data_IF_319632554421
#
_entry.id   IF_319632554421
#
_cell.length_a   1.000
_cell.length_b   1.000
_cell.length_c   1.000
_cell.angle_alpha   90.00
_cell.angle_beta   90.00
_cell.angle_gamma   90.00
#
_symmetry.space_group_name_H-M   'P 1'
#
loop_
_entity.id
_entity.type
_entity.pdbx_description
1 polymer ?
#
# COMPACT_ATOMS: atom_id res chain seq x y z
N UNK A 1 4.31 22.78 9.93
CA UNK A 1 4.41 22.30 8.71
C UNK A 1 4.20 20.45 9.21
N UNK A 2 3.20 19.63 8.69
CA UNK A 2 3.33 18.15 9.27
C UNK A 2 3.54 17.60 7.37
N UNK A 3 3.63 15.90 8.17
CA UNK A 3 4.39 15.21 7.31
C UNK A 3 3.18 13.64 7.05
N UNK A 4 2.84 13.64 5.70
CA UNK A 4 1.74 12.64 5.60
C UNK A 4 3.12 11.44 4.89
N UNK A 5 3.01 9.97 4.98
CA UNK A 5 3.28 9.03 4.33
C UNK A 5 2.86 7.70 4.00
N UNK A 6 2.76 7.46 2.51
CA UNK A 6 1.90 6.47 2.08
C UNK A 6 1.95 5.09 2.50
N UNK A 7 3.67 4.98 2.98
CA UNK A 7 3.74 3.56 4.02
C UNK A 7 5.50 3.99 4.22
N UNK A 8 5.82 3.79 5.17
CA UNK A 8 7.07 3.82 5.31
C UNK A 8 7.92 2.55 5.89
N UNK A 9 9.30 2.39 4.79
CA UNK A 9 10.15 1.67 4.96
C UNK A 9 11.61 2.26 5.14
N UNK A 10 12.22 2.23 6.36
CA UNK A 10 13.48 2.78 6.42
C UNK A 10 14.58 1.60 6.31
N UNK A 11 15.13 1.51 4.78
CA UNK A 11 16.34 0.93 5.18
C UNK A 11 16.34 -0.76 4.88
N UNK A 12 16.52 -1.66 3.17
CA UNK A 12 17.81 -2.49 3.67
C UNK A 12 18.65 -2.03 2.83
N UNK A 13 19.91 -1.64 3.13
CA UNK A 13 20.91 -2.05 2.11
C UNK A 13 21.36 -3.51 2.24
N UNK A 14 20.29 -4.63 2.53
CA UNK A 14 20.42 -6.01 2.71
C UNK A 14 18.97 -6.77 1.50
N UNK A 15 18.12 -6.16 1.70
CA UNK A 15 16.66 -6.81 0.78
C UNK A 15 17.05 -6.89 -0.38
N UNK A 16 18.41 -5.93 -0.74
CA UNK A 16 18.56 -6.12 -2.44
C UNK A 16 20.30 -6.90 -2.25
N UNK A 17 20.88 -8.11 -2.69
CA UNK A 17 22.28 -8.48 -2.22
C UNK A 17 22.92 -7.68 -2.04
N UNK A 18 24.18 -7.65 -1.44
CA UNK A 18 25.42 -6.79 -1.19
C UNK A 18 25.92 -6.17 -2.66
N UNK A 19 25.92 -6.99 -3.83
CA UNK A 19 26.08 -6.67 -4.43
C UNK A 19 25.61 -5.84 -5.65
N UNK A 20 24.61 -5.50 -4.83
CA UNK A 20 23.40 -4.11 -5.26
C UNK A 20 23.47 -2.42 -4.50
N UNK A 21 24.75 -2.55 -4.03
CA UNK A 21 24.88 -0.99 -3.39
C UNK A 21 26.09 -0.56 -4.72
N UNK A 22 25.48 0.25 -5.38
CA UNK A 22 26.23 0.82 -6.25
C UNK A 22 27.01 2.06 -5.86
N UNK A 23 27.88 2.33 -5.62
CA UNK A 23 28.63 2.92 -4.43
C UNK A 23 30.04 3.95 -5.08
N UNK A 24 30.26 4.50 -6.22
CA UNK A 24 31.73 4.91 -6.69
C UNK A 24 32.53 5.22 -5.38
N UNK A 25 34.01 4.90 -4.80
CA UNK A 25 35.24 5.02 -4.63
C UNK A 25 34.79 5.30 -2.75
N UNK A 26 33.70 4.17 -2.62
CA UNK A 26 33.44 4.16 -1.05
C UNK A 26 33.76 2.74 -0.71
N UNK A 27 34.50 2.55 0.24
CA UNK A 27 34.74 1.14 1.02
C UNK A 27 33.40 0.36 1.30
N UNK A 28 33.33 -0.91 1.04
CA UNK A 28 32.26 -1.68 1.20
C UNK A 28 31.83 -1.83 2.19
N UNK A 29 32.16 -0.99 3.52
CA UNK A 29 32.28 -1.49 4.80
C UNK A 29 31.79 0.23 5.59
N UNK A 30 31.03 1.05 5.36
CA UNK A 30 30.59 2.14 6.19
C UNK A 30 29.56 1.41 7.11
N UNK A 31 29.56 1.56 8.58
CA UNK A 31 28.79 0.87 9.36
C UNK A 31 27.54 1.63 10.11
N UNK A 32 27.04 1.73 8.52
CA UNK A 32 25.45 2.59 8.41
C UNK A 32 25.05 1.83 9.64
N UNK A 33 24.31 2.70 10.59
CA UNK A 33 23.11 1.75 11.75
C UNK A 33 22.30 1.34 10.82
N UNK A 34 21.86 0.11 10.90
CA UNK A 34 20.78 -0.62 10.45
C UNK A 34 19.42 -0.58 11.41
N UNK A 35 19.38 0.28 10.28
CA UNK A 35 17.37 0.52 10.35
C UNK A 35 17.11 -0.16 9.19
N UNK A 36 16.01 -1.55 9.77
CA UNK A 36 15.68 -2.23 8.75
C UNK A 36 14.48 -3.07 9.55
N UNK A 37 13.63 -1.14 9.31
CA UNK A 37 12.37 -1.46 10.16
C UNK A 37 11.23 -1.06 9.14
N UNK A 38 9.98 -1.96 9.39
CA UNK A 38 9.12 -1.43 8.79
C UNK A 38 7.94 -0.83 9.61
N UNK A 39 7.25 -0.09 8.50
CA UNK A 39 5.98 0.68 9.63
C UNK A 39 4.94 0.30 8.70
N UNK A 40 4.18 -0.73 8.99
CA UNK A 40 2.66 -0.54 8.61
C UNK A 40 1.58 0.29 8.64
N UNK A 41 1.30 0.88 6.99
CA UNK A 41 0.19 2.23 6.84
C UNK A 41 -0.87 1.58 7.13
N UNK A 42 -1.45 0.25 6.98
CA UNK A 42 -2.96 -0.19 7.35
C UNK A 42 -3.83 0.80 5.92
N UNK A 43 -3.07 0.33 4.87
CA UNK A 43 -3.68 1.09 3.79
C UNK A 43 -4.47 2.65 3.55
N UNK A 44 -6.00 2.41 3.08
CA UNK A 44 -6.52 3.78 3.41
C UNK A 44 -7.50 4.07 5.06
N UNK A 45 -7.35 3.14 5.33
CA UNK A 45 -7.30 3.42 6.87
C UNK A 45 -6.48 4.36 7.46
N UNK A 46 -5.23 3.78 7.38
CA UNK A 46 -4.32 4.53 7.90
C UNK A 46 -4.30 6.10 6.89
N UNK A 47 -3.97 5.78 6.03
CA UNK A 47 -4.08 7.47 5.11
C UNK A 47 -5.36 8.14 5.98
N UNK A 48 -6.70 7.72 5.37
CA UNK A 48 -7.33 8.49 6.53
C UNK A 48 -7.15 9.15 7.51
N UNK A 49 -7.12 8.53 9.11
CA UNK A 49 -6.31 8.78 9.52
C UNK A 49 -5.42 9.49 10.19
N UNK A 50 -4.12 9.70 9.37
CA UNK A 50 -3.00 10.86 9.23
C UNK A 50 -3.55 11.88 8.40
N UNK A 51 -4.81 12.15 7.28
CA UNK A 51 -5.24 13.00 7.38
C UNK A 51 -6.31 13.95 8.08
N UNK A 52 -6.97 13.07 8.86
CA UNK A 52 -7.71 13.81 9.87
C UNK A 52 -7.16 14.04 10.86
N UNK A 53 -5.42 13.66 11.43
CA UNK A 53 -4.42 14.22 12.42
C UNK A 53 -4.32 15.52 11.69
N UNK A 54 -3.99 15.16 10.59
CA UNK A 54 -3.54 16.91 9.94
C UNK A 54 -4.67 17.78 9.99
N UNK A 55 -5.77 17.53 9.47
CA UNK A 55 -6.77 18.63 9.18
C UNK A 55 -7.64 19.13 10.81
N UNK A 56 -7.82 18.23 11.71
CA UNK A 56 -8.71 18.14 12.96
C UNK A 56 -7.77 18.42 14.25
N UNK A 57 -6.29 18.33 13.89
CA UNK A 57 -5.52 18.30 15.48
C UNK A 57 -4.55 18.92 15.05
N UNK A 58 -3.54 18.82 14.22
CA UNK A 58 -2.61 19.60 13.95
C UNK A 58 -2.58 20.59 13.24
N UNK A 59 -3.68 21.05 12.50
CA UNK A 59 -3.89 22.27 11.65
C UNK A 59 -2.56 23.02 11.28
N UNK A 60 -1.97 22.38 10.58
CA UNK A 60 -0.76 22.79 9.87
C UNK A 60 -1.08 23.71 8.33
N UNK A 61 -0.38 24.94 7.98
CA UNK A 61 -0.36 25.69 7.23
C UNK A 61 0.03 25.26 5.75
N UNK A 62 1.06 24.06 6.03
CA UNK A 62 2.01 23.19 4.87
C UNK A 62 1.53 21.35 5.44
N UNK A 63 1.57 20.77 4.36
CA UNK A 63 1.72 19.47 4.55
C UNK A 63 2.42 18.59 3.30
N UNK A 64 3.75 17.57 3.63
CA UNK A 64 4.92 17.35 3.16
C UNK A 64 4.11 15.89 2.96
N UNK A 65 3.96 15.75 1.56
CA UNK A 65 3.80 14.13 1.21
C UNK A 65 5.23 13.40 1.22
N UNK A 66 5.43 12.48 1.71
CA UNK A 66 6.87 12.18 1.71
C UNK A 66 6.70 10.46 1.26
N UNK A 67 7.55 9.46 0.10
CA UNK A 67 8.68 10.52 -0.49
C UNK A 67 8.13 10.57 -2.46
N UNK A 68 8.45 11.30 -2.97
CA UNK A 68 8.04 11.34 -4.68
C UNK A 68 8.55 9.82 -5.10
N UNK A 69 9.92 9.65 -4.31
CA UNK A 69 10.67 8.52 -5.62
C UNK A 69 11.74 7.78 -4.61
N UNK A 70 11.95 7.98 -2.88
CA UNK A 70 12.75 7.66 -2.18
C UNK A 70 12.41 5.91 -1.89
N UNK A 71 12.76 5.39 -3.33
CA UNK A 71 12.56 3.97 -3.19
C UNK A 71 13.63 2.95 -2.53
N UNK A 72 14.02 3.53 -1.70
CA UNK A 72 15.12 2.65 -0.29
C UNK A 72 14.41 2.69 0.95
N UNK A 73 12.93 3.44 0.88
CA UNK A 73 12.39 4.20 2.05
C UNK A 73 10.23 4.30 1.50
N UNK A 74 10.25 4.59 1.12
CA UNK A 74 8.48 4.78 0.67
C UNK A 74 9.12 5.84 -0.93
N UNK A 75 7.74 5.76 -1.60
CA UNK A 75 7.62 5.83 -3.09
C UNK A 75 6.16 6.31 -3.05
N UNK A 76 5.61 7.14 -3.74
CA UNK A 76 4.11 7.57 -4.19
C UNK A 76 4.12 8.06 -5.60
N UNK A 77 5.00 7.92 -6.29
CA UNK A 77 5.11 8.31 -8.01
C UNK A 77 4.35 7.14 -8.41
N UNK A 78 3.46 7.23 -9.58
CA UNK A 78 2.33 6.71 -10.56
C UNK A 78 4.27 5.62 -10.86
N UNK A 79 4.11 4.34 -10.89
CA UNK A 79 5.02 3.29 -11.59
C UNK A 79 3.79 2.89 -12.83
N UNK A 80 4.21 3.68 -14.09
CA UNK A 80 3.56 3.45 -15.02
C UNK A 80 3.87 1.92 -15.62
N UNK A 81 4.59 1.07 -15.17
CA UNK A 81 5.11 0.15 -15.85
C UNK A 81 5.90 -0.59 -15.12
N UNK A 82 4.99 -1.04 -13.72
CA UNK A 82 5.83 -1.41 -12.13
C UNK A 82 6.48 -2.53 -12.49
N UNK A 83 5.89 -3.64 -13.31
CA UNK A 83 6.58 -5.16 -13.72
C UNK A 83 8.18 -4.89 -14.38
N UNK A 84 7.84 -3.89 -15.01
CA UNK A 84 9.20 -3.91 -15.70
C UNK A 84 10.28 -3.01 -15.43
N UNK A 85 9.95 -2.17 -14.42
CA UNK A 85 10.76 -1.46 -13.59
C UNK A 85 12.08 -1.91 -12.77
N UNK A 86 13.27 -1.75 -12.92
CA UNK A 86 14.19 -2.05 -11.83
C UNK A 86 14.17 -1.19 -10.95
N UNK A 87 14.56 -1.35 -9.83
CA UNK A 87 14.96 -0.18 -8.63
C UNK A 87 16.24 0.54 -9.44
N UNK A 88 16.13 1.85 -8.91
CA UNK A 88 16.99 3.14 -8.95
C UNK A 88 18.43 2.86 -8.41
N UNK A 89 18.38 1.49 -7.64
CA UNK A 89 19.58 0.82 -7.60
C UNK A 89 20.11 -0.79 -8.59
N UNK A 90 20.64 -0.90 -9.39
CA UNK A 90 20.81 -1.46 -10.70
C UNK A 90 20.16 -2.76 -11.13
N UNK A 91 19.80 -3.75 -9.80
CA UNK A 91 19.68 -4.89 -9.73
C UNK A 91 18.85 -5.41 -9.03
N UNK A 92 17.20 -4.78 -8.48
CA UNK A 92 15.96 -5.47 -8.13
C UNK A 92 15.61 -6.30 -9.13
N UNK A 93 14.76 -7.19 -8.88
CA UNK A 93 13.70 -7.65 -10.17
C UNK A 93 12.62 -7.29 -10.28
N UNK A 94 12.93 -7.30 -12.15
CA UNK A 94 11.50 -6.56 -12.60
C UNK A 94 10.21 -7.26 -12.19
N UNK A 95 9.35 -5.99 -11.19
CA UNK A 95 8.01 -6.38 -10.59
C UNK A 95 8.79 -6.13 -8.93
N UNK A 96 9.53 -5.82 -8.61
CA UNK A 96 9.52 -5.55 -7.04
C UNK A 96 8.65 -4.30 -6.60
N UNK A 97 8.68 -3.60 -7.86
CA UNK A 97 7.53 -1.95 -7.11
C UNK A 97 6.75 -2.30 -7.34
N UNK A 98 5.61 -2.21 -6.74
CA UNK A 98 4.09 -2.06 -6.80
C UNK A 98 3.21 -0.59 -7.33
N UNK A 99 1.83 -1.07 -7.52
CA UNK A 99 1.16 0.32 -8.30
C UNK A 99 0.68 0.86 -6.86
N UNK A 100 1.36 2.39 -6.48
CA UNK A 100 0.51 3.41 -5.65
C UNK A 100 -0.53 3.84 -6.62
N UNK A 101 -1.27 3.41 -7.61
CA UNK A 101 -2.24 4.07 -8.35
C UNK A 101 -3.90 4.50 -7.13
N UNK A 102 -3.77 3.46 -5.87
CA UNK A 102 -5.56 3.12 -5.26
C UNK A 102 -5.07 4.57 -4.24
N UNK A 103 -3.57 4.40 -3.59
CA UNK A 103 -3.43 5.52 -2.43
C UNK A 103 -3.36 6.85 -3.21
N UNK A 104 -2.48 7.23 -4.07
CA UNK A 104 -2.76 8.14 -4.81
C UNK A 104 -3.98 8.77 -5.03
N UNK A 105 -4.77 8.01 -5.74
CA UNK A 105 -6.13 8.57 -6.00
C UNK A 105 -7.06 8.87 -4.76
N UNK A 106 -6.82 7.97 -3.58
CA UNK A 106 -7.49 7.98 -1.97
C UNK A 106 -6.53 9.50 -1.78
N UNK A 107 -5.51 9.67 -2.54
CA UNK A 107 -4.89 10.78 -1.49
C UNK A 107 -5.60 12.38 -2.37
N UNK A 108 -5.68 12.00 -3.79
CA UNK A 108 -6.44 13.16 -4.32
C UNK A 108 -7.32 13.57 -3.47
N UNK A 109 -8.11 12.93 -3.08
CA UNK A 109 -9.74 12.95 -2.35
C UNK A 109 -9.32 13.83 -0.93
N UNK A 110 -8.33 13.32 -0.09
CA UNK A 110 -8.18 14.11 0.79
C UNK A 110 -7.43 15.35 0.85
N UNK A 111 -6.34 15.43 -0.27
CA UNK A 111 -5.51 16.80 -0.43
C UNK A 111 -6.69 17.77 -0.67
N UNK A 112 -7.90 17.78 -2.07
CA UNK A 112 -8.89 18.13 -1.82
C UNK A 112 -9.32 18.79 -0.45
N UNK A 113 -10.26 18.16 -0.13
CA UNK A 113 -10.33 17.88 1.41
C UNK A 113 -9.67 19.57 2.31
N UNK A 114 -8.25 18.90 2.36
CA UNK A 114 -7.28 19.59 3.29
C UNK A 114 -7.80 21.11 2.72
N UNK A 115 -7.07 21.26 1.69
CA UNK A 115 -6.91 22.56 0.38
C UNK A 115 -8.26 23.42 0.62
N UNK A 116 -9.38 22.66 0.45
CA UNK A 116 -10.82 23.56 0.66
C UNK A 116 -11.34 23.55 1.90
N UNK A 117 -11.44 23.19 2.88
CA UNK A 117 -11.66 23.12 4.11
C UNK A 117 -12.78 22.48 4.18
N UNK A 118 -13.21 21.54 3.04
CA UNK A 118 -14.69 21.69 2.79
C UNK A 118 -14.72 19.57 2.05
N UNK A 119 -14.91 18.83 2.66
CA UNK A 119 -14.96 17.54 2.54
C UNK A 119 -15.87 17.06 1.04
N UNK A 120 -14.98 16.67 0.33
CA UNK A 120 -15.30 16.65 -1.11
C UNK A 120 -16.72 15.49 -1.11
N UNK A 121 -17.67 15.84 -2.79
CA UNK A 121 -18.56 14.90 -2.37
C UNK A 121 -18.43 13.65 -3.51
N UNK A 122 -18.94 12.35 -2.34
CA UNK A 122 -18.64 11.31 -3.60
C UNK A 122 -19.61 10.88 -4.39
N UNK A 123 -19.42 11.39 -5.76
CA UNK A 123 -20.26 11.56 -6.88
C UNK A 123 -19.97 9.81 -7.51
N UNK A 124 -19.24 8.84 -7.58
CA UNK A 124 -19.12 7.92 -7.82
C UNK A 124 -18.42 6.75 -7.05
N UNK A 125 -19.84 5.48 -7.00
CA UNK A 125 -18.80 4.28 -6.47
C UNK A 125 -17.72 4.13 -6.65
N UNK A 126 -16.50 4.14 -5.42
CA UNK A 126 -14.78 3.23 -6.02
C UNK A 126 -14.80 2.70 -4.28
N UNK A 127 -14.18 1.64 -5.21
CA UNK A 127 -12.98 0.53 -3.84
C UNK A 127 -11.78 0.53 -4.33
N UNK A 128 -11.03 0.90 -3.12
CA UNK A 128 -10.05 1.29 -2.97
C UNK A 128 -9.17 -0.27 -2.36
N UNK A 129 -7.91 -0.49 -2.84
CA UNK A 129 -7.21 -1.56 -1.62
C UNK A 129 -5.98 -1.73 -1.51
N UNK A 130 -5.21 -1.98 -0.63
CA UNK A 130 -3.88 -1.70 -0.74
C UNK A 130 -3.76 -2.91 0.42
N UNK A 131 -2.62 -3.56 0.03
CA UNK A 131 -2.26 -5.06 1.06
C UNK A 131 -0.88 -5.48 0.99
N UNK A 132 -0.01 -6.56 1.29
CA UNK A 132 1.33 -7.27 1.03
C UNK A 132 1.11 -8.14 0.18
N UNK A 133 2.19 -8.44 -0.76
CA UNK A 133 1.28 -9.34 -2.11
C UNK A 133 2.20 -11.13 -1.34
N UNK A 134 2.37 -11.19 -0.64
CA UNK A 134 2.85 -12.05 0.73
C UNK A 134 2.85 -11.79 2.32
N UNK A 135 2.95 -13.48 2.66
CA UNK A 135 2.84 -12.99 4.39
C UNK A 135 4.14 -12.60 4.79
N UNK A 136 3.94 -12.38 5.74
CA UNK A 136 5.31 -11.60 6.83
C UNK A 136 5.98 -12.97 7.08
N UNK A 137 5.25 -14.26 7.15
CA UNK A 137 5.82 -15.28 7.97
C UNK A 137 6.72 -16.63 6.83
N UNK A 138 6.51 -15.70 5.49
CA UNK A 138 7.69 -16.89 4.65
C UNK A 138 8.64 -16.62 5.01
N UNK A 139 9.68 -17.43 4.65
CA UNK A 139 11.23 -17.69 4.64
C UNK A 139 11.66 -17.16 3.43
N UNK A 140 12.19 -16.55 2.65
CA UNK A 140 13.22 -16.28 1.58
C UNK A 140 14.29 -17.18 0.99
N UNK A 141 13.34 -17.72 0.05
CA UNK A 141 14.67 -18.77 -0.26
C UNK A 141 16.00 -18.12 -0.66
N UNK A 142 16.55 -16.74 -1.56
CA UNK A 142 17.86 -16.43 -1.47
C UNK A 142 17.87 -15.75 -0.34
N UNK A 143 18.00 -15.57 1.00
CA UNK A 143 17.97 -14.95 1.82
C UNK A 143 17.86 -15.70 3.52
N UNK A 144 18.35 -16.92 3.02
CA UNK A 144 18.00 -18.17 4.43
C UNK A 144 18.55 -17.63 5.60
N UNK A 145 19.57 -17.10 5.68
CA UNK A 145 20.13 -16.41 7.27
C UNK A 145 19.74 -15.12 7.87
N UNK A 146 18.97 -15.11 7.04
CA UNK A 146 18.20 -13.40 7.20
C UNK A 146 17.47 -13.28 7.97
N UNK A 147 16.77 -12.95 8.95
CA UNK A 147 15.27 -12.53 9.44
C UNK A 147 14.24 -11.75 8.88
N UNK A 148 13.69 -11.82 8.78
CA UNK A 148 12.27 -10.63 8.61
C UNK A 148 12.53 -9.60 9.31
N UNK A 149 12.27 -8.48 8.41
CA UNK A 149 12.56 -7.10 8.83
C UNK A 149 11.96 -6.61 10.29
N UNK A 150 12.80 -5.63 10.83
CA UNK A 150 12.05 -5.38 12.20
C UNK A 150 10.42 -4.63 12.14
N UNK A 151 9.39 -5.18 13.38
CA UNK A 151 8.29 -4.37 12.58
C UNK A 151 8.18 -3.19 13.33
N UNK A 152 8.43 -1.45 13.37
CA UNK A 152 8.20 -0.57 13.41
C UNK A 152 7.03 -0.24 14.71
N UNK A 153 5.74 -1.09 14.32
CA UNK A 153 4.58 -0.20 14.96
C UNK A 153 3.08 -1.33 14.55
N UNK A 154 3.05 -1.66 15.63
CA UNK A 154 1.83 -2.81 15.68
C UNK A 154 1.76 -4.24 15.43
N UNK A 155 1.15 -5.00 15.30
CA UNK A 155 1.20 -6.14 14.38
C UNK A 155 1.58 -5.97 13.32
N UNK A 156 2.13 -6.27 12.06
CA UNK A 156 1.39 -6.37 10.76
C UNK A 156 1.06 -7.87 10.50
N UNK A 157 -0.39 -6.96 9.82
CA UNK A 157 -1.20 -8.35 9.16
C UNK A 157 -1.11 -8.78 7.86
N UNK A 158 -1.34 -10.26 8.01
CA UNK A 158 -1.95 -10.90 6.43
C UNK A 158 -3.55 -10.32 6.33
N UNK A 159 -3.56 -8.99 5.61
CA UNK A 159 -4.85 -8.74 5.64
C UNK A 159 -4.77 -7.97 4.55
N UNK A 160 -6.12 -7.62 3.15
CA UNK A 160 -6.25 -6.61 2.65
C UNK A 160 -7.19 -5.53 3.14
N UNK A 161 -6.59 -4.24 3.13
CA UNK A 161 -7.10 -2.69 3.67
C UNK A 161 -7.96 -2.40 2.29
N UNK A 162 -9.53 -2.48 2.48
CA UNK A 162 -10.11 -2.31 1.71
C UNK A 162 -10.81 -0.73 2.18
N UNK A 163 -11.05 0.21 0.98
CA UNK A 163 -11.81 1.27 1.12
C UNK A 163 -12.67 1.29 0.40
N UNK A 164 -13.61 1.92 0.76
CA UNK A 164 -14.75 2.32 -0.15
C UNK A 164 -14.98 3.69 -0.01
N UNK A 165 -15.59 4.14 -1.22
CA UNK A 165 -16.23 5.32 -1.57
C UNK A 165 -17.53 5.68 -1.87
N UNK A 166 -18.55 5.33 -1.08
CA UNK A 166 -19.98 5.36 -1.56
C UNK A 166 -20.98 6.52 -2.15
N UNK A 167 -21.77 6.47 -2.91
CA UNK A 167 -22.82 7.01 -3.03
C UNK A 167 -24.00 6.94 -1.80
N UNK A 168 -24.27 5.56 -1.81
CA UNK A 168 -25.37 5.00 -1.24
C UNK A 168 -24.47 3.69 -0.66
N UNK A 169 -25.39 2.84 0.50
CA UNK A 169 -25.21 1.64 1.02
C UNK A 169 -24.81 1.00 0.19
N UNK A 170 -23.47 -0.14 -0.03
CA UNK A 170 -23.43 -1.35 -0.69
C UNK A 170 -23.09 -2.34 0.12
N UNK A 171 -22.60 -3.54 -0.97
CA UNK A 171 -22.26 -4.85 -0.34
C UNK A 171 -20.90 -4.96 -1.07
N UNK A 172 -19.69 -4.90 -0.32
CA UNK A 172 -18.51 -5.57 -0.70
C UNK A 172 -18.58 -6.95 -0.79
N UNK A 173 -18.08 -7.61 -1.83
CA UNK A 173 -17.45 -8.70 -1.82
C UNK A 173 -15.86 -8.98 -2.02
N UNK A 174 -15.45 -9.70 -1.25
CA UNK A 174 -13.79 -10.08 -1.43
C UNK A 174 -13.64 -11.88 -1.80
N UNK A 175 -13.26 -12.14 -2.81
CA UNK A 175 -12.42 -13.59 -2.43
C UNK A 175 -11.08 -13.56 -3.05
N UNK A 176 -10.20 -14.08 -1.47
CA UNK A 176 -8.72 -13.84 -1.45
C UNK A 176 -8.93 -15.42 -1.32
N UNK A 177 -7.49 -15.83 -2.56
CA UNK A 177 -7.62 -17.34 -2.31
C UNK A 177 -8.51 -18.02 -2.52
N UNK A 178 -9.72 -18.05 -2.81
CA UNK A 178 -10.98 -18.91 -3.42
C UNK A 178 -11.41 -18.53 -2.36
N UNK A 179 -11.54 -17.97 -0.82
CA UNK A 179 -12.31 -17.96 0.09
C UNK A 179 -12.95 -16.35 -0.09
N UNK A 180 -14.23 -16.52 0.21
CA UNK A 180 -15.29 -15.85 -0.23
C UNK A 180 -15.81 -15.16 0.70
N UNK A 181 -16.11 -13.72 1.09
CA UNK A 181 -16.67 -12.90 2.26
C UNK A 181 -17.53 -11.96 1.70
N UNK A 182 -18.45 -11.62 2.44
CA UNK A 182 -19.11 -10.61 2.17
C UNK A 182 -19.35 -9.20 3.27
N UNK A 183 -19.70 -8.48 2.81
CA UNK A 183 -19.72 -6.79 4.10
C UNK A 183 -20.57 -5.75 3.72
N UNK A 184 -21.29 -5.76 4.20
CA UNK A 184 -22.52 -4.41 4.23
C UNK A 184 -21.30 -2.95 4.60
N UNK A 185 -21.24 -2.39 4.08
CA UNK A 185 -20.66 -0.80 3.70
C UNK A 185 -21.38 0.15 3.44
N UNK A 186 -21.16 0.81 4.15
CA UNK A 186 -22.18 2.52 4.17
C UNK A 186 -21.79 3.52 3.27
N UNK A 187 -22.95 4.32 2.60
CA UNK A 187 -22.49 5.25 2.18
C UNK A 187 -21.22 6.32 2.82
N UNK A 188 -20.71 7.14 1.88
CA UNK A 188 -18.96 7.80 2.23
C UNK A 188 -18.15 6.96 2.17
N UNK A 189 -17.31 7.36 3.02
CA UNK A 189 -16.14 6.44 3.36
C UNK A 189 -16.20 5.24 3.95
N UNK A 190 -15.73 4.15 3.60
CA UNK A 190 -16.09 2.95 4.29
C UNK A 190 -14.75 2.41 4.75
N UNK A 191 -14.12 1.73 5.55
CA UNK A 191 -12.75 0.70 6.04
C UNK A 191 -13.50 -0.81 5.99
N UNK A 192 -12.74 -1.58 5.19
CA UNK A 192 -13.19 -3.24 6.04
C UNK A 192 -11.62 -3.88 5.90
N UNK A 193 -11.42 -4.42 6.36
CA UNK A 193 -10.40 -5.37 6.49
C UNK A 193 -10.40 -6.98 6.54
N UNK A 194 -9.66 -7.34 5.66
CA UNK A 194 -9.94 -8.95 5.30
C UNK A 194 -9.03 -9.54 5.59
N UNK A 195 -8.87 -10.86 6.12
CA UNK A 195 -7.40 -11.84 6.15
C UNK A 195 -7.39 -12.06 5.00
N UNK A 196 -6.01 -12.00 4.08
CA UNK A 196 -5.86 -12.67 2.48
C UNK A 196 -5.23 -14.09 2.89
N UNK A 197 -5.74 -14.85 2.11
CA UNK A 197 -5.29 -15.97 1.65
C UNK A 197 -4.70 -15.93 0.07
N UNK A 198 -3.18 -16.98 0.33
CA UNK A 198 -2.88 -16.89 -0.91
C UNK A 198 -3.39 -17.30 -2.09
N UNK A 199 -3.22 -17.00 -3.36
CA UNK A 199 -3.74 -16.93 -4.42
C UNK A 199 -4.41 -15.48 -5.06
N UNK A 200 -5.16 -15.52 -6.06
CA UNK A 200 -5.87 -15.12 -6.75
C UNK A 200 -6.79 -14.03 -5.62
N UNK A 201 -6.81 -12.83 -5.98
CA UNK A 201 -7.56 -11.75 -5.21
C UNK A 201 -8.11 -10.92 -5.79
N UNK A 202 -9.68 -10.99 -5.90
CA UNK A 202 -11.00 -10.45 -6.01
C UNK A 202 -12.11 -9.69 -5.30
N UNK A 203 -12.25 -8.37 -5.68
CA UNK A 203 -13.10 -7.62 -5.41
C UNK A 203 -14.31 -7.03 -6.31
N UNK A 204 -15.77 -6.71 -6.07
CA UNK A 204 -16.40 -6.39 -6.17
C UNK A 204 -17.68 -5.49 -5.02
N UNK A 205 -18.58 -4.71 -5.74
CA UNK A 205 -19.41 -3.85 -5.39
C UNK A 205 -20.29 -4.08 -5.50
N UNK A 206 -21.67 -4.35 -5.03
CA UNK A 206 -22.83 -4.83 -5.52
C UNK A 206 -24.09 -3.68 -4.58
N UNK A 207 -25.05 -3.61 -5.46
CA UNK A 207 -26.18 -2.66 -4.73
C UNK A 207 -27.63 -3.21 -5.48
N UNK A 208 -28.50 -3.49 -5.02
CA UNK A 208 -30.02 -4.28 -5.29
C UNK A 208 -29.32 -5.47 -6.58
N UNK A 209 -28.72 -5.94 -6.23
CA UNK A 209 -28.11 -7.35 -6.70
C UNK A 209 -27.73 -6.97 -7.70
N UNK A 210 -27.32 -5.63 -8.60
CA UNK A 210 -26.63 -4.98 -9.49
C UNK A 210 -24.99 -5.18 -8.70
N UNK A 211 -23.86 -5.40 -9.42
CA UNK A 211 -22.63 -5.37 -9.67
C UNK A 211 -21.92 -3.95 -10.10
N UNK A 212 -21.28 -3.08 -9.26
CA UNK A 212 -21.14 -1.58 -9.61
C UNK A 212 -19.95 -1.80 -9.90
N UNK A 213 -18.89 -2.32 -9.67
CA UNK A 213 -17.42 -2.42 -9.67
C UNK A 213 -17.15 -3.74 -9.53
N UNK A 214 -16.57 -4.20 -10.37
CA UNK A 214 -15.29 -5.14 -10.24
C UNK A 214 -13.72 -4.98 -10.78
N UNK A 215 -12.81 -5.18 -9.63
CA UNK A 215 -11.71 -5.54 -9.62
C UNK A 215 -10.98 -6.60 -9.51
N UNK A 216 -9.45 -6.83 -10.03
CA UNK A 216 -8.25 -7.53 -9.49
C UNK A 216 -7.19 -7.05 -8.90
N UNK A 217 -7.05 -7.28 -8.46
CA UNK A 217 -5.34 -7.53 -7.41
C UNK A 217 -4.52 -8.19 -7.72
N UNK A 218 -3.43 -8.16 -7.90
CA UNK A 218 -2.19 -8.74 -7.41
C UNK A 218 -2.38 -10.49 -6.79
N UNK A 219 -2.20 -10.96 -7.17
CA UNK A 219 -2.01 -12.49 -6.10
C UNK A 219 -1.12 -12.16 -5.13
N UNK A 220 -1.28 -13.03 -4.20
CA UNK A 220 -0.80 -13.77 -3.03
C UNK A 220 0.33 -14.63 -3.14
N UNK A 221 1.51 -14.47 -2.75
CA UNK A 221 2.24 -15.63 -2.83
C UNK A 221 2.77 -16.40 -2.27
N UNK A 222 2.48 -17.52 -1.83
CA UNK A 222 3.19 -18.38 -0.76
C UNK A 222 4.43 -18.75 -0.78
N UNK A 223 5.22 -18.43 -1.45
CA UNK A 223 6.48 -18.44 -1.52
C UNK A 223 7.48 -17.31 -1.95
N UNK A 224 8.53 -17.31 -1.89
CA UNK A 224 9.08 -15.46 -1.97
C UNK A 224 10.70 -16.60 -2.21
N UNK A 225 11.18 -15.59 -3.23
CA UNK A 225 12.30 -15.38 -3.42
C UNK A 225 13.39 -14.40 -2.32
N UNK A 226 12.81 -13.40 -2.31
CA UNK A 226 13.43 -12.32 -1.76
C UNK A 226 11.95 -11.93 -0.66
N UNK A 227 13.17 -11.24 0.14
CA UNK A 227 11.25 -10.38 1.20
C UNK A 227 11.07 -8.97 1.01
N UNK A 228 9.86 -9.21 0.20
CA UNK A 228 9.37 -7.56 -0.46
C UNK A 228 7.92 -7.26 0.63
N UNK A 229 8.07 -6.11 1.06
CA UNK A 229 7.35 -5.42 1.40
C UNK A 229 6.60 -4.31 1.82
N UNK A 230 6.89 -3.81 0.04
CA UNK A 230 5.83 -3.01 -0.57
C UNK A 230 4.62 -3.23 -0.97
N UNK A 231 3.42 -2.69 0.06
CA UNK A 231 2.22 -2.86 -0.23
C UNK A 231 1.77 -2.90 -1.89
N UNK A 232 0.65 -3.42 -2.39
CA UNK A 232 0.43 -3.36 -3.81
C UNK A 232 -0.71 -2.39 -4.00
N UNK A 233 -0.86 -1.47 -4.55
CA UNK A 233 -2.20 -0.59 -4.23
C UNK A 233 -3.23 -0.28 -5.74
N UNK A 234 -4.35 -0.18 -5.58
CA UNK A 234 -5.21 0.13 -6.97
C UNK A 234 -6.51 0.67 -6.27
N UNK A 235 -7.39 0.86 -7.62
CA UNK A 235 -8.26 1.60 -7.29
C UNK A 235 -9.41 1.06 -8.29
N UNK A 236 -11.15 0.97 -8.31
CA UNK A 236 -11.51 1.02 -9.56
C UNK A 236 -13.32 2.03 -9.00
N UNK A 237 -13.60 2.24 -10.01
CA UNK A 237 -14.94 3.39 -9.93
C UNK A 237 -16.16 3.05 -10.73
N UNK A 238 -17.27 2.70 -10.27
CA UNK A 238 -17.75 2.58 -11.14
C UNK A 238 -18.44 3.59 -12.38
N UNK A 239 -18.58 2.70 -13.97
CA UNK A 239 -18.80 4.21 -15.02
C UNK A 239 -17.31 4.02 -16.03
N UNK A 240 -16.29 4.09 -15.20
CA UNK A 240 -15.07 4.68 -16.14
C UNK A 240 -14.30 2.77 -16.27
#
# INVERSE_FOLDING_TARGET
MTTVSFHYWWGSNRSVPTSWLWMPGRPLKPEFAKNGTYYEHGGGKGLELQWRSVMEVQKPEWVMLLTWNDYNESYIEPVDDYKNYPNGTSDAPRGWYKPMAGLGELNRYFIQHYKTGVQPEITADSLFWCYRTSSQKLAASADPDRPPVKIGNGPVGDDLYLTTALTAPAELRVNSGGRETRHSVPAGIGQTVVPFQPGRQQFSLWRDGKKLVEAEGEPVVDAIEFYCYWPTTGYATAGR
#
